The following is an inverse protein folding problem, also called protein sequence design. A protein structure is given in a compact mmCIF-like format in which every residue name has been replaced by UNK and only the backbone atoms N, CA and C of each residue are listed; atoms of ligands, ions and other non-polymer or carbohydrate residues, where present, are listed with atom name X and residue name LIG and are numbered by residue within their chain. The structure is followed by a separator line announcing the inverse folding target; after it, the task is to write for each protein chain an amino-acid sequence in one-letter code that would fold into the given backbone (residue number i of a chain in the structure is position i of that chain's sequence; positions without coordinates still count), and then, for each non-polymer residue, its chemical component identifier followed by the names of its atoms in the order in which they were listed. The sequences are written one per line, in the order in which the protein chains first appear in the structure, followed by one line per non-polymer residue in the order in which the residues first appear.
data_IF_839808603416
#
_entry.id   IF_839808603416
#
_cell.length_a   1.000
_cell.length_b   1.000
_cell.length_c   1.000
_cell.angle_alpha   90.00
_cell.angle_beta   90.00
_cell.angle_gamma   90.00
#
_symmetry.space_group_name_H-M   'P 1'
#
loop_
_entity.id
_entity.type
_entity.pdbx_description
1 polymer ?
#
# COMPACT_ATOMS: atom_id res chain seq x y z
N UNK A 1 2.57 -38.25 -10.63
CA UNK A 1 1.58 -38.47 -11.90
C UNK A 1 2.74 -37.79 -12.94
N UNK A 2 2.18 -38.10 -14.32
CA UNK A 2 2.93 -37.44 -15.13
C UNK A 2 2.43 -35.92 -15.41
N UNK A 3 3.34 -34.80 -15.13
CA UNK A 3 2.35 -33.33 -15.45
C UNK A 3 2.14 -33.50 -16.66
N UNK A 4 0.81 -32.60 -16.98
CA UNK A 4 0.34 -32.72 -18.45
C UNK A 4 0.54 -31.36 -18.96
N UNK A 5 1.28 -30.92 -19.40
CA UNK A 5 2.18 -29.10 -20.35
C UNK A 5 1.18 -28.76 -20.70
N UNK A 6 0.48 -29.66 -21.60
CA UNK A 6 -0.60 -28.94 -22.57
C UNK A 6 -1.78 -28.87 -21.99
N UNK A 7 -2.65 -27.69 -21.83
CA UNK A 7 -4.56 -27.38 -21.32
C UNK A 7 -5.13 -28.53 -22.58
N UNK A 8 -5.87 -29.74 -21.74
CA UNK A 8 -6.20 -30.57 -22.68
C UNK A 8 -7.80 -30.10 -22.94
N UNK A 9 -8.12 -29.08 -22.62
CA UNK A 9 -9.46 -28.44 -22.64
C UNK A 9 -9.38 -27.70 -24.56
N UNK A 10 -8.21 -27.16 -24.92
CA UNK A 10 -7.75 -26.45 -25.84
C UNK A 10 -7.63 -27.82 -26.52
N UNK A 11 -7.50 -29.22 -26.63
CA UNK A 11 -7.22 -30.01 -27.51
C UNK A 11 -8.57 -30.16 -28.38
N UNK A 12 -8.33 -30.26 -29.83
CA UNK A 12 -9.52 -30.51 -30.96
C UNK A 12 -9.42 -31.30 -31.13
N UNK A 13 -10.32 -32.38 -31.41
CA UNK A 13 -10.41 -34.09 -31.97
C UNK A 13 -9.54 -33.65 -33.51
N UNK A 14 -8.72 -34.84 -33.38
CA UNK A 14 -8.22 -35.21 -35.25
C UNK A 14 -10.02 -35.58 -35.44
N UNK A 15 -9.49 -35.33 -37.15
CA UNK A 15 -10.56 -35.54 -38.59
C UNK A 15 -9.98 -37.74 -38.66
N UNK A 16 -10.64 -38.51 -37.84
CA UNK A 16 -10.21 -39.77 -38.20
C UNK A 16 -10.72 -40.49 -39.35
N UNK A 17 -11.37 -39.70 -40.14
CA UNK A 17 -11.88 -39.96 -41.70
C UNK A 17 -11.15 -39.59 -42.56
N UNK A 18 -9.94 -39.23 -42.15
CA UNK A 18 -8.82 -38.76 -43.54
C UNK A 18 -7.74 -39.71 -43.40
N UNK A 19 -7.08 -39.74 -44.72
CA UNK A 19 -6.06 -40.75 -44.99
C UNK A 19 -4.84 -41.03 -44.52
N UNK A 20 -4.70 -40.01 -43.47
CA UNK A 20 -3.17 -39.87 -42.66
C UNK A 20 -3.83 -41.23 -40.93
N UNK A 21 -5.71 -41.08 -41.23
CA UNK A 21 -5.61 -42.28 -40.29
C UNK A 21 -6.41 -43.38 -41.20
N UNK A 22 -5.89 -43.76 -42.08
CA UNK A 22 -5.89 -45.32 -42.85
C UNK A 22 -5.40 -46.47 -42.46
N UNK A 23 -4.55 -46.22 -42.39
CA UNK A 23 -3.31 -47.16 -41.85
C UNK A 23 -4.25 -48.21 -40.40
N UNK A 24 -4.33 -46.83 -39.02
CA UNK A 24 -5.42 -47.78 -37.86
C UNK A 24 -6.33 -47.87 -38.34
N UNK A 25 -7.50 -47.02 -39.10
CA UNK A 25 -8.55 -47.63 -39.46
C UNK A 25 -8.35 -49.58 -39.92
N UNK A 26 -7.56 -49.44 -41.11
CA UNK A 26 -7.58 -50.41 -41.24
C UNK A 26 -7.05 -51.99 -40.37
N UNK A 27 -6.28 -51.32 -39.74
CA UNK A 27 -5.95 -52.38 -38.35
C UNK A 27 -7.23 -52.93 -37.58
N UNK A 28 -8.39 -51.98 -37.46
CA UNK A 28 -9.23 -52.02 -36.51
C UNK A 28 -10.59 -52.57 -37.75
N UNK A 29 -10.48 -52.32 -39.24
CA UNK A 29 -11.95 -52.88 -39.42
C UNK A 29 -11.55 -54.42 -39.70
N UNK A 30 -12.50 -55.22 -39.65
CA UNK A 30 -12.83 -56.62 -39.97
C UNK A 30 -14.22 -56.79 -40.96
N UNK A 31 -14.63 -57.75 -41.00
CA UNK A 31 -16.08 -58.22 -41.48
C UNK A 31 -17.28 -57.84 -40.51
N UNK A 32 -17.52 -57.43 -39.49
CA UNK A 32 -18.33 -56.32 -38.36
C UNK A 32 -17.67 -54.57 -38.69
N UNK A 33 -16.93 -54.57 -38.68
CA UNK A 33 -16.52 -53.44 -38.03
C UNK A 33 -15.71 -52.58 -40.10
N UNK A 34 -16.99 -52.02 -40.46
CA UNK A 34 -16.43 -50.98 -41.08
C UNK A 34 -15.96 -49.99 -41.48
N UNK A 35 -14.88 -49.31 -41.82
CA UNK A 35 -14.22 -48.26 -42.30
C UNK A 35 -14.81 -47.01 -41.28
N UNK A 36 -16.43 -46.78 -41.54
CA UNK A 36 -16.66 -45.54 -40.79
C UNK A 36 -17.20 -45.93 -39.45
N UNK A 37 -16.96 -47.35 -38.71
CA UNK A 37 -17.06 -47.18 -37.46
C UNK A 37 -15.76 -47.52 -36.95
N UNK A 38 -14.74 -47.64 -37.60
CA UNK A 38 -13.54 -47.93 -37.01
C UNK A 38 -12.90 -46.28 -36.92
N UNK A 39 -13.55 -45.37 -37.90
CA UNK A 39 -12.87 -44.15 -37.68
C UNK A 39 -13.83 -43.72 -36.54
N UNK A 40 -15.19 -43.93 -35.98
CA UNK A 40 -15.97 -43.61 -34.63
C UNK A 40 -15.06 -44.17 -33.43
N UNK A 41 -14.41 -45.01 -33.85
CA UNK A 41 -13.82 -46.06 -32.68
C UNK A 41 -12.96 -44.82 -31.97
N UNK A 42 -12.03 -44.73 -33.11
CA UNK A 42 -10.77 -43.98 -32.98
C UNK A 42 -11.17 -42.60 -32.17
N UNK A 43 -12.21 -42.05 -32.75
CA UNK A 43 -12.96 -40.50 -32.13
C UNK A 43 -12.83 -41.22 -31.02
N UNK A 44 -14.13 -42.32 -30.19
CA UNK A 44 -14.08 -42.68 -29.15
C UNK A 44 -12.98 -42.83 -27.74
N UNK A 45 -11.91 -43.24 -28.48
CA UNK A 45 -11.20 -43.30 -27.48
C UNK A 45 -10.29 -42.16 -27.61
N UNK A 46 -9.82 -41.62 -28.81
CA UNK A 46 -9.72 -40.15 -28.08
C UNK A 46 -10.33 -39.39 -27.35
N UNK A 47 -11.98 -39.00 -27.47
CA UNK A 47 -12.18 -38.39 -26.69
C UNK A 47 -12.29 -39.10 -25.04
N UNK A 48 -11.79 -40.73 -24.73
CA UNK A 48 -11.77 -40.77 -23.30
C UNK A 48 -10.56 -40.57 -22.67
N UNK A 49 -9.43 -41.10 -23.98
CA UNK A 49 -8.03 -40.28 -23.58
C UNK A 49 -8.36 -39.03 -23.04
N UNK A 50 -8.54 -37.74 -23.59
CA UNK A 50 -8.26 -36.63 -23.18
C UNK A 50 -9.19 -36.16 -22.15
N UNK A 51 -10.43 -37.08 -22.46
CA UNK A 51 -11.53 -36.73 -20.78
C UNK A 51 -10.52 -37.11 -19.33
N UNK A 52 -9.40 -38.22 -19.91
CA UNK A 52 -8.87 -38.39 -18.76
C UNK A 52 -7.94 -37.56 -18.32
N UNK A 53 -7.24 -37.31 -19.30
CA UNK A 53 -6.47 -35.63 -19.34
C UNK A 53 -6.74 -34.58 -18.78
N UNK A 54 -7.85 -34.21 -19.13
CA UNK A 54 -8.54 -33.41 -18.43
C UNK A 54 -8.79 -33.19 -17.10
N UNK A 55 -9.45 -34.32 -16.60
CA UNK A 55 -9.52 -34.54 -15.32
C UNK A 55 -8.29 -34.61 -14.41
N UNK A 56 -6.93 -35.07 -14.58
CA UNK A 56 -5.57 -35.46 -14.41
C UNK A 56 -5.13 -33.46 -14.02
N UNK A 57 -5.43 -32.82 -15.49
CA UNK A 57 -5.55 -31.49 -15.62
C UNK A 57 -5.86 -30.44 -14.16
N UNK A 58 -7.51 -31.09 -14.14
CA UNK A 58 -7.88 -30.48 -13.55
C UNK A 58 -7.41 -30.66 -11.51
N UNK A 59 -7.04 -31.73 -11.58
CA UNK A 59 -6.33 -32.37 -10.69
C UNK A 59 -4.93 -31.50 -9.68
N UNK A 60 -4.40 -31.04 -10.97
CA UNK A 60 -2.94 -30.65 -11.04
C UNK A 60 -2.99 -29.04 -11.01
N UNK A 61 -4.10 -28.27 -11.18
CA UNK A 61 -4.53 -26.93 -10.88
C UNK A 61 -5.09 -27.07 -9.79
N UNK A 62 -5.39 -27.52 -9.24
CA UNK A 62 -6.40 -27.61 -7.66
C UNK A 62 -5.02 -27.68 -6.63
N UNK A 63 -4.19 -28.42 -6.94
CA UNK A 63 -3.22 -28.84 -6.55
C UNK A 63 -1.93 -27.60 -6.23
N UNK A 64 -1.94 -27.09 -7.23
CA UNK A 64 -0.95 -25.86 -7.60
C UNK A 64 -1.98 -24.22 -6.74
N UNK A 65 -3.05 -24.26 -7.26
CA UNK A 65 -3.63 -23.71 -6.27
C UNK A 65 -3.44 -23.43 -4.55
N UNK A 66 -3.73 -24.83 -4.31
CA UNK A 66 -3.78 -25.19 -2.42
C UNK A 66 -2.25 -24.94 -2.16
N UNK A 67 -1.38 -25.13 -3.08
CA UNK A 67 0.35 -24.97 -3.03
C UNK A 67 0.46 -23.17 -2.75
N UNK A 68 -0.44 -22.48 -3.74
CA UNK A 68 -0.22 -21.09 -3.94
C UNK A 68 -1.09 -20.54 -2.55
N UNK A 69 -1.91 -20.59 -1.88
CA UNK A 69 -2.95 -20.26 -0.94
C UNK A 69 -2.05 -20.39 0.15
N UNK A 70 -1.20 -21.91 0.49
CA UNK A 70 -0.07 -22.40 1.29
C UNK A 70 0.56 -21.33 1.57
N UNK A 71 1.50 -21.13 0.35
CA UNK A 71 2.55 -20.28 0.68
C UNK A 71 1.97 -18.84 1.02
N UNK A 72 1.11 -17.91 0.46
CA UNK A 72 0.10 -16.96 0.85
C UNK A 72 0.10 -16.67 2.11
N UNK A 73 -0.57 -17.53 2.96
CA UNK A 73 -0.61 -17.53 4.06
C UNK A 73 0.58 -18.11 4.98
N UNK A 74 1.24 -18.63 4.74
CA UNK A 74 3.08 -18.50 5.16
C UNK A 74 3.90 -17.01 5.38
N UNK A 75 3.65 -16.95 3.97
CA UNK A 75 4.28 -15.15 3.93
C UNK A 75 3.64 -14.54 5.13
N UNK A 76 2.00 -14.27 4.82
CA UNK A 76 1.21 -13.50 5.58
C UNK A 76 1.52 -14.05 7.34
N UNK A 77 1.54 -14.75 7.99
CA UNK A 77 1.66 -15.13 8.86
C UNK A 77 3.20 -14.39 9.44
N UNK A 78 3.91 -14.82 8.69
CA UNK A 78 5.55 -14.45 8.50
C UNK A 78 5.99 -13.19 8.80
N UNK A 79 5.04 -11.94 8.37
CA UNK A 79 4.81 -10.42 8.58
C UNK A 79 4.04 -10.11 9.19
N UNK A 80 3.44 -11.28 9.92
CA UNK A 80 2.52 -10.39 10.93
C UNK A 80 3.76 -10.76 12.25
N UNK A 81 3.91 -12.09 12.06
CA UNK A 81 5.12 -12.32 13.81
C UNK A 81 6.23 -11.41 13.76
N UNK A 82 6.74 -10.96 12.05
CA UNK A 82 8.15 -9.62 12.63
C UNK A 82 7.52 -8.79 12.81
N UNK A 83 6.01 -8.11 12.36
CA UNK A 83 5.65 -6.81 12.76
C UNK A 83 5.68 -6.73 14.41
N UNK A 84 4.74 -7.95 14.95
CA UNK A 84 4.87 -8.16 16.39
C UNK A 84 5.91 -8.01 17.01
N UNK A 85 6.89 -9.09 16.44
CA UNK A 85 8.41 -8.65 17.26
C UNK A 85 9.15 -7.32 17.35
N UNK A 86 8.75 -6.28 16.11
CA UNK A 86 9.11 -5.36 16.50
C UNK A 86 8.48 -4.07 17.25
N UNK A 87 7.43 -4.48 17.17
CA UNK A 87 6.61 -3.53 18.31
C UNK A 87 6.53 -4.12 19.17
N UNK A 88 6.91 -5.39 19.86
CA UNK A 88 7.63 -6.08 21.09
C UNK A 88 9.37 -4.89 21.57
N UNK A 89 9.83 -5.16 20.66
CA UNK A 89 11.00 -4.86 20.76
C UNK A 89 11.00 -3.04 21.10
N UNK A 90 10.16 -2.30 20.03
CA UNK A 90 10.00 -0.98 20.28
C UNK A 90 9.09 -0.48 21.93
N UNK A 91 8.72 -1.41 22.55
CA UNK A 91 7.60 -1.38 23.40
C UNK A 91 9.04 -1.58 24.63
N UNK A 92 9.62 -2.75 24.46
CA UNK A 92 10.95 -2.90 25.64
C UNK A 92 11.61 -1.56 25.55
N UNK A 93 12.26 -1.36 24.23
CA UNK A 93 13.22 -0.27 24.19
C UNK A 93 12.80 1.24 25.00
N UNK A 94 11.28 1.85 24.78
CA UNK A 94 10.27 2.78 25.14
C UNK A 94 10.59 2.70 26.52
N UNK A 95 10.15 1.25 26.81
CA UNK A 95 10.13 1.62 28.53
C UNK A 95 11.53 1.36 29.48
N UNK A 96 12.71 0.69 28.64
CA UNK A 96 13.62 1.21 29.12
C UNK A 96 14.07 2.47 29.10
N UNK A 97 13.57 3.04 28.00
CA UNK A 97 14.88 4.58 28.05
C UNK A 97 13.38 5.62 28.91
N UNK A 98 12.23 5.12 29.10
CA UNK A 98 11.27 6.08 30.50
C UNK A 98 12.09 6.06 31.95
N UNK A 99 12.46 4.47 31.93
CA UNK A 99 12.96 4.15 33.09
C UNK A 99 14.50 4.81 33.44
N UNK A 100 15.28 4.97 32.43
CA UNK A 100 16.31 5.52 32.33
C UNK A 100 16.27 7.21 32.57
N UNK A 101 15.75 7.92 31.78
CA UNK A 101 15.21 9.04 31.29
C UNK A 101 13.83 9.84 31.83
N UNK A 102 13.99 9.58 33.24
CA UNK A 102 12.17 9.61 33.86
C UNK A 102 12.33 11.51 33.57
N UNK A 103 13.10 12.66 33.94
CA UNK A 103 12.81 14.03 33.55
C UNK A 103 12.33 14.23 32.64
N UNK A 104 12.65 13.21 31.08
CA UNK A 104 12.29 13.82 29.93
C UNK A 104 10.88 13.36 29.90
N UNK A 105 10.14 12.12 30.51
CA UNK A 105 8.72 12.04 30.41
C UNK A 105 7.98 12.47 31.84
N UNK A 106 8.71 13.16 32.23
CA UNK A 106 8.09 14.13 33.79
C UNK A 106 6.45 14.40 32.89
N UNK A 107 4.98 14.53 33.23
CA UNK A 107 4.26 15.32 32.88
C UNK A 107 4.64 16.94 33.13
N UNK A 108 4.09 17.27 32.00
CA UNK A 108 4.45 18.71 32.13
C UNK A 108 3.77 19.34 33.34
N UNK A 109 4.24 20.75 33.76
CA UNK A 109 3.24 21.24 34.55
C UNK A 109 2.04 21.80 33.63
N UNK A 110 0.69 21.93 33.79
CA UNK A 110 -0.19 22.28 33.44
C UNK A 110 -0.30 24.04 33.67
N UNK A 111 0.54 24.62 32.85
CA UNK A 111 0.94 25.94 32.78
C UNK A 111 -0.04 26.36 32.24
N UNK A 112 -1.66 27.23 32.50
CA UNK A 112 -2.31 27.90 31.45
C UNK A 112 -1.27 28.50 30.08
N UNK A 113 -1.43 28.57 29.17
CA UNK A 113 -0.75 28.98 27.73
C UNK A 113 -1.24 30.71 28.59
N UNK A 114 0.21 31.50 28.46
CA UNK A 114 0.02 32.83 28.71
C UNK A 114 -1.06 33.56 27.58
N UNK A 115 -2.43 33.53 27.86
CA UNK A 115 -3.30 34.28 27.06
C UNK A 115 -3.32 35.83 26.85
N UNK A 116 -2.11 36.17 27.96
CA UNK A 116 -1.56 37.78 27.53
C UNK A 116 -1.13 38.11 25.72
N UNK A 117 -1.18 39.15 25.44
CA UNK A 117 -0.27 39.14 24.18
C UNK A 117 0.91 39.30 24.17
N UNK A 118 1.64 38.62 23.91
CA UNK A 118 3.05 38.78 23.83
C UNK A 118 3.68 40.24 23.46
N UNK A 119 3.77 41.22 24.12
CA UNK A 119 3.98 42.75 24.07
C UNK A 119 5.46 42.67 23.47
N UNK A 120 5.20 43.24 21.92
CA UNK A 120 7.12 43.32 21.51
C UNK A 120 6.97 44.46 21.24
N UNK A 121 8.06 44.88 21.52
CA UNK A 121 9.03 46.62 21.04
C UNK A 121 8.08 46.84 19.79
N UNK A 122 8.03 48.21 19.46
CA UNK A 122 7.65 49.03 17.84
C UNK A 122 8.72 47.98 16.96
N UNK A 123 8.46 47.93 15.83
CA UNK A 123 9.46 47.98 14.52
C UNK A 123 10.30 48.89 14.70
N UNK A 124 9.87 50.12 14.93
CA UNK A 124 11.33 50.85 15.34
C UNK A 124 12.56 51.40 16.27
N UNK A 125 11.88 50.92 17.00
CA UNK A 125 13.19 50.32 18.24
C UNK A 125 14.06 49.24 18.42
N UNK A 126 13.17 47.77 17.41
CA UNK A 126 14.09 46.94 17.25
C UNK A 126 15.09 47.20 16.33
N UNK A 127 14.44 48.02 15.50
CA UNK A 127 15.50 48.56 14.29
C UNK A 127 16.42 49.59 14.94
N UNK A 128 16.68 49.84 15.26
CA UNK A 128 17.00 50.94 16.70
C UNK A 128 18.45 50.10 17.24
N UNK A 129 17.68 48.89 17.87
CA UNK A 129 18.54 48.27 18.78
C UNK A 129 19.24 46.91 18.09
N UNK A 130 19.13 46.58 16.91
CA UNK A 130 19.58 46.20 15.60
C UNK A 130 21.03 46.61 15.42
N UNK A 131 20.93 48.07 15.15
CA UNK A 131 21.96 49.45 14.46
C UNK A 131 22.71 49.63 15.78
N UNK A 132 22.56 49.51 17.09
CA UNK A 132 23.13 49.78 18.13
C UNK A 132 22.88 51.41 18.26
N UNK A 133 21.78 51.93 17.97
CA UNK A 133 21.45 53.32 17.97
C UNK A 133 20.74 53.37 19.25
N UNK A 134 21.28 54.74 19.78
CA UNK A 134 20.40 55.28 21.09
C UNK A 134 18.73 54.99 20.82
N UNK A 135 18.38 54.19 21.79
CA UNK A 135 16.91 54.05 21.90
C UNK A 135 16.71 54.60 23.41
N UNK A 136 15.51 55.40 23.08
CA UNK A 136 15.12 55.78 25.16
C UNK A 136 14.06 54.54 25.16
N UNK A 137 14.32 54.30 26.96
CA UNK A 137 13.87 53.09 27.48
C UNK A 137 12.29 52.93 27.78
N UNK A 138 12.11 54.11 27.41
CA UNK A 138 10.18 54.62 27.47
C UNK A 138 9.31 53.72 26.46
N UNK A 139 10.12 53.11 25.54
CA UNK A 139 9.49 52.58 24.62
C UNK A 139 9.33 51.07 24.67
N UNK A 140 10.51 50.80 25.94
CA UNK A 140 10.26 49.50 26.50
C UNK A 140 9.31 49.32 27.98
N UNK A 141 8.49 50.23 28.23
CA UNK A 141 7.92 50.32 29.09
C UNK A 141 6.30 50.00 28.73
N UNK A 142 5.58 49.52 29.83
CA UNK A 142 3.84 49.33 29.38
C UNK A 142 3.23 50.37 28.57
N UNK A 143 3.84 51.43 29.40
CA UNK A 143 2.99 52.68 29.02
C UNK A 143 3.22 53.07 27.49
N UNK A 144 4.97 53.29 27.60
CA UNK A 144 5.48 53.34 25.48
C UNK A 144 4.78 52.36 24.79
N UNK A 145 4.85 51.07 25.11
CA UNK A 145 3.89 49.70 24.51
C UNK A 145 2.54 50.12 24.14
N UNK A 146 1.80 50.29 24.84
CA UNK A 146 0.09 51.12 24.84
C UNK A 146 0.15 52.03 23.90
N UNK A 147 0.76 52.89 24.07
CA UNK A 147 0.79 54.56 23.60
C UNK A 147 1.05 53.76 22.25
N UNK A 148 2.14 52.79 21.78
CA UNK A 148 2.43 52.51 20.57
C UNK A 148 1.30 51.85 19.38
N UNK A 149 0.43 50.76 20.32
CA UNK A 149 -0.27 50.03 20.48
C UNK A 149 -1.25 50.76 19.42
N UNK A 150 -1.69 52.08 20.06
CA UNK A 150 -2.94 53.10 19.90
C UNK A 150 -2.89 53.44 18.75
N UNK A 151 -1.42 54.06 18.50
CA UNK A 151 -0.82 55.25 17.39
C UNK A 151 -1.38 53.88 15.83
N UNK A 152 -0.18 53.21 16.20
CA UNK A 152 -0.66 52.16 14.94
C UNK A 152 -2.05 51.55 14.26
N UNK A 153 -3.17 51.46 15.67
CA UNK A 153 -4.67 51.46 15.28
C UNK A 153 -5.03 52.72 14.76
N UNK A 154 -4.40 53.89 15.07
CA UNK A 154 -5.49 54.84 14.41
C UNK A 154 -4.52 55.28 12.70
N UNK A 155 -3.14 55.18 12.48
CA UNK A 155 -2.74 55.49 11.92
C UNK A 155 -3.07 54.81 10.66
N UNK A 156 -4.04 53.29 10.50
CA UNK A 156 -4.33 52.50 10.07
C UNK A 156 -5.45 52.83 9.23
N UNK A 157 -6.53 53.87 10.41
CA UNK A 157 -7.81 54.30 9.99
C UNK A 157 -7.61 56.21 9.17
N UNK A 158 -6.54 56.18 9.34
CA UNK A 158 -6.29 57.70 8.19
C UNK A 158 -5.54 56.72 6.86
N UNK A 159 -4.49 56.05 6.34
CA UNK A 159 -4.28 55.52 5.25
C UNK A 159 -4.91 55.21 4.46
N UNK A 160 -6.22 54.23 5.16
CA UNK A 160 -7.39 54.37 4.06
C UNK A 160 -8.09 55.64 3.55
N UNK A 161 -7.98 56.78 3.75
CA UNK A 161 -8.57 57.53 3.26
C UNK A 161 -7.80 58.24 1.64
N UNK A 162 -6.46 58.09 1.41
CA UNK A 162 -5.25 58.67 0.99
C UNK A 162 -5.02 57.41 -0.32
N UNK A 163 -6.05 56.77 -0.81
CA UNK A 163 -5.60 55.94 -2.41
C UNK A 163 -7.11 56.36 -2.59
N UNK A 164 -7.26 57.43 -3.35
CA UNK A 164 -8.02 57.52 -4.31
C UNK A 164 -8.38 58.90 -4.61
N UNK A 165 -7.65 59.40 -5.62
CA UNK A 165 -7.48 60.15 -6.93
C UNK A 165 -6.42 59.84 -7.77
#
# INVERSE_FOLDING_TARGET
MPSILNNPNTAVAPDFTREEYQEARTELSNELIDDALAARILANLWSIANNKDKIAWAQQREEEILVAERECQWLEEEVVMQQKSLADEQDVAHREERKKNKLKYAPARDIDVPSDPVIIPLQYTTRKMKAGEYCELHYFTNRGLEEALHSLLTTDAEVLVMRGM
#
